data_IF_947772197466
#
_entry.id   IF_947772197466
#
_cell.length_a   1.000
_cell.length_b   1.000
_cell.length_c   1.000
_cell.angle_alpha   90.00
_cell.angle_beta   90.00
_cell.angle_gamma   90.00
#
_symmetry.space_group_name_H-M   'P 1'
#
loop_
_entity.id
_entity.type
_entity.pdbx_description
1 polymer ?
#
# COMPACT_ATOMS: atom_id res chain seq x y z
N UNK A 1 6.74 -9.09 24.37
CA UNK A 1 7.06 -7.83 23.90
C UNK A 1 6.20 -7.31 22.47
N UNK A 2 5.58 -6.60 22.47
CA UNK A 2 4.32 -6.28 21.51
C UNK A 2 5.19 -5.14 20.96
N UNK A 3 4.61 -5.06 19.67
CA UNK A 3 5.68 -3.32 18.69
C UNK A 3 4.95 -2.27 19.16
N UNK A 4 4.01 -2.10 20.33
CA UNK A 4 3.11 -1.16 20.83
C UNK A 4 4.44 -0.65 22.44
N UNK A 5 5.31 -1.63 22.88
CA UNK A 5 6.30 -1.14 23.41
C UNK A 5 7.53 -0.67 23.13
N UNK A 6 8.20 -0.75 21.89
CA UNK A 6 9.11 -0.56 21.46
C UNK A 6 8.72 0.79 20.45
N UNK A 7 7.60 1.15 20.41
CA UNK A 7 6.92 2.36 19.28
C UNK A 7 6.70 3.24 20.15
N UNK A 8 6.24 3.55 21.73
CA UNK A 8 5.68 4.40 22.17
C UNK A 8 4.26 5.04 21.68
N UNK A 9 3.67 4.09 20.88
CA UNK A 9 2.36 4.85 20.16
C UNK A 9 1.55 4.56 21.38
N UNK A 10 0.60 5.50 21.62
CA UNK A 10 -0.57 5.27 22.41
C UNK A 10 -1.92 5.06 21.59
N UNK A 11 -1.74 5.12 19.99
CA UNK A 11 -2.64 5.32 18.66
C UNK A 11 -3.06 4.25 19.02
N UNK A 12 -4.53 3.58 18.81
CA UNK A 12 -5.24 2.59 18.49
C UNK A 12 -4.86 2.44 16.66
N UNK A 13 -4.08 1.71 16.61
CA UNK A 13 -4.13 1.55 15.48
C UNK A 13 -5.37 0.83 14.67
N UNK A 14 -5.37 -0.04 14.96
CA UNK A 14 -6.75 -0.60 14.48
C UNK A 14 -7.94 0.38 14.11
N UNK A 15 -7.94 1.45 15.47
CA UNK A 15 -8.87 2.72 14.34
C UNK A 15 -8.24 3.52 13.44
N UNK A 16 -6.81 3.90 13.80
CA UNK A 16 -5.95 4.66 12.89
C UNK A 16 -5.95 3.90 11.23
N UNK A 17 -6.05 2.77 10.86
CA UNK A 17 -6.12 1.68 9.94
C UNK A 17 -8.05 1.59 9.40
N UNK A 18 -8.67 1.88 10.57
CA UNK A 18 -10.27 2.05 9.73
C UNK A 18 -10.41 3.32 9.16
N UNK A 19 -9.95 4.48 9.73
CA UNK A 19 -9.90 5.46 9.44
C UNK A 19 -9.36 5.90 7.85
N UNK A 20 -8.13 5.46 8.14
CA UNK A 20 -7.65 5.08 6.68
C UNK A 20 -8.41 4.83 5.62
N UNK A 21 -8.56 3.43 5.47
CA UNK A 21 -9.48 2.68 4.47
C UNK A 21 -11.13 3.40 3.63
N UNK A 22 -11.62 4.16 4.92
CA UNK A 22 -12.73 5.09 5.16
C UNK A 22 -12.44 6.59 4.78
N UNK A 23 -11.12 6.98 4.31
CA UNK A 23 -10.46 8.01 3.78
C UNK A 23 -10.16 7.28 2.02
N UNK A 24 -10.02 5.96 1.81
CA UNK A 24 -9.60 5.76 0.83
C UNK A 24 -10.91 5.15 -0.36
N UNK A 25 -11.87 4.89 0.24
CA UNK A 25 -13.25 4.16 -0.26
C UNK A 25 -13.67 4.83 -1.35
N UNK A 26 -13.64 6.15 -1.00
CA UNK A 26 -14.42 6.73 -2.35
C UNK A 26 -13.56 6.97 -3.56
N UNK A 27 -12.49 6.78 -3.32
CA UNK A 27 -12.09 6.17 -4.73
C UNK A 27 -11.64 4.86 -5.30
N UNK A 28 -12.42 3.87 -4.67
CA UNK A 28 -12.28 2.84 -4.86
C UNK A 28 -14.13 2.10 -5.77
N UNK A 29 -14.70 3.09 -5.48
CA UNK A 29 -16.14 2.85 -6.27
C UNK A 29 -17.21 2.13 -5.38
N UNK A 30 -17.16 0.82 -5.93
CA UNK A 30 -18.66 -0.33 -5.29
C UNK A 30 -17.76 -1.12 -4.17
N UNK A 31 -19.00 -1.32 -3.08
CA UNK A 31 -18.74 -1.56 -1.96
C UNK A 31 -17.71 -3.06 -1.77
N UNK A 32 -18.05 -3.91 -2.66
CA UNK A 32 -17.10 -4.97 -3.10
C UNK A 32 -15.71 -4.49 -3.31
N UNK A 33 -15.50 -4.01 -4.26
CA UNK A 33 -13.86 -3.55 -4.21
C UNK A 33 -13.55 -2.51 -3.16
N UNK A 34 -14.27 -1.89 -2.57
CA UNK A 34 -13.31 -1.59 -0.86
C UNK A 34 -13.34 -2.51 -0.10
N UNK A 35 -13.86 -3.78 0.13
CA UNK A 35 -13.68 -4.19 0.91
C UNK A 35 -13.08 -5.01 0.63
N UNK A 36 -12.79 -5.48 -1.03
CA UNK A 36 -11.08 -6.25 -1.11
C UNK A 36 -10.28 -5.91 -1.17
N UNK A 37 -10.46 -4.47 -1.15
CA UNK A 37 -8.75 -3.56 -0.87
C UNK A 37 -8.84 -3.64 0.69
N UNK A 38 -10.11 -3.38 1.37
CA UNK A 38 -9.91 -3.48 2.77
C UNK A 38 -8.75 -4.75 3.60
N UNK A 39 -9.00 -5.91 2.87
CA UNK A 39 -8.20 -7.35 2.77
C UNK A 39 -7.27 -7.23 2.63
N UNK A 40 -6.78 -6.59 1.24
CA UNK A 40 -5.29 -6.49 0.49
C UNK A 40 -4.47 -5.77 1.59
N UNK A 41 -5.29 -4.79 1.81
CA UNK A 41 -4.10 -3.38 2.73
C UNK A 41 -3.70 -4.53 3.97
N UNK A 42 -4.88 -5.50 4.93
CA UNK A 42 -4.92 -5.93 6.05
C UNK A 42 -3.62 -6.88 5.50
N UNK A 43 -3.53 -7.75 4.49
CA UNK A 43 -2.52 -9.09 4.05
C UNK A 43 -1.42 -8.37 3.90
N UNK A 44 -0.93 -6.83 3.16
CA UNK A 44 0.26 -6.33 3.26
C UNK A 44 1.02 -5.69 4.39
N UNK A 45 -0.14 -5.28 5.48
CA UNK A 45 0.21 -4.91 6.57
C UNK A 45 0.37 -6.52 7.58
N UNK A 46 0.15 -7.68 6.93
CA UNK A 46 0.28 -8.99 7.90
C UNK A 46 2.06 -8.97 8.47
N UNK A 47 2.02 -10.60 9.21
CA UNK A 47 3.08 -10.92 9.16
C UNK A 47 3.45 -11.74 7.67
N UNK A 48 2.80 -12.31 7.02
CA UNK A 48 2.51 -12.80 5.77
C UNK A 48 4.31 -12.69 5.26
N UNK A 49 5.06 -13.40 5.40
CA UNK A 49 6.15 -13.54 4.71
C UNK A 49 6.75 -13.14 3.38
N UNK A 50 5.44 -13.65 2.57
CA UNK A 50 5.24 -13.01 1.08
C UNK A 50 3.98 -13.00 0.70
N UNK A 51 3.86 -11.27 0.18
CA UNK A 51 2.71 -11.21 -0.40
C UNK A 51 2.40 -11.16 -1.75
N UNK A 52 1.89 -12.97 -2.58
CA UNK A 52 1.42 -13.05 -3.53
C UNK A 52 0.00 -13.36 -3.05
N UNK A 53 -0.93 -12.86 -4.21
CA UNK A 53 -2.15 -13.58 -4.71
C UNK A 53 -2.45 -14.70 -3.44
N UNK A 54 -1.91 -15.73 -3.36
CA UNK A 54 -2.51 -16.47 -2.84
C UNK A 54 -2.26 -16.64 -1.28
N UNK A 55 -1.33 -16.39 -0.59
CA UNK A 55 -0.62 -15.96 0.61
C UNK A 55 -1.43 -14.81 1.15
N UNK A 56 -1.86 -13.76 0.48
CA UNK A 56 -2.83 -12.62 1.09
C UNK A 56 -4.38 -12.80 1.27
N UNK A 57 -4.94 -13.86 0.38
CA UNK A 57 -6.02 -14.38 0.25
C UNK A 57 -6.42 -15.18 1.70
N UNK A 58 -5.26 -16.27 1.91
CA UNK A 58 -5.37 -17.12 3.12
C UNK A 58 -5.06 -15.92 4.56
N UNK A 59 -4.49 -15.24 4.63
CA UNK A 59 -4.37 -13.76 5.51
C UNK A 59 -5.61 -13.21 5.90
N UNK A 60 -6.69 -13.00 4.49
CA UNK A 60 -7.48 -12.76 4.58
C UNK A 60 -8.75 -13.67 5.17
N UNK A 61 -8.52 -15.00 4.98
CA UNK A 61 -9.43 -15.63 5.93
C UNK A 61 -10.71 -15.95 4.05
N UNK A 62 -9.94 -15.87 3.05
CA UNK A 62 -11.07 -16.03 1.99
C UNK A 62 -10.82 -17.45 1.07
N UNK A 63 -11.79 -18.43 0.89
CA UNK A 63 -11.88 -19.95 0.56
C UNK A 63 -10.74 -19.66 -1.26
N UNK A 64 -10.86 -18.37 -1.78
CA UNK A 64 -10.56 -18.28 -3.10
C UNK A 64 -9.76 -17.14 -3.91
N UNK A 65 -9.39 -17.26 -4.72
CA UNK A 65 -8.16 -15.95 -4.68
C UNK A 65 -8.63 -14.80 -5.53
N UNK A 66 -9.84 -15.10 -6.19
CA UNK A 66 -10.16 -14.77 -7.18
C UNK A 66 -10.96 -12.90 -6.61
N UNK A 67 -10.94 -12.80 -5.23
CA UNK A 67 -11.58 -11.39 -5.12
C UNK A 67 -9.99 -10.41 -5.16
N UNK A 68 -8.95 -10.78 -4.44
CA UNK A 68 -7.77 -10.23 -4.61
C UNK A 68 -7.51 -9.76 -5.95
N UNK A 69 -7.19 -10.98 -6.56
CA UNK A 69 -7.01 -11.16 -7.77
C UNK A 69 -7.82 -9.85 -9.01
N UNK A 70 -8.99 -10.03 -8.47
CA UNK A 70 -9.72 -9.20 -9.42
C UNK A 70 -9.18 -7.65 -9.24
N UNK A 71 -9.41 -7.53 -7.54
CA UNK A 71 -9.31 -5.98 -7.24
C UNK A 71 -7.91 -5.35 -8.67
N UNK A 72 -6.79 -6.50 -7.97
CA UNK A 72 -5.59 -5.88 -9.13
C UNK A 72 -5.67 -5.95 -10.60
N UNK A 73 -6.72 -6.99 -10.99
CA UNK A 73 -6.34 -7.02 -12.44
C UNK A 73 -7.62 -6.71 -13.75
N UNK A 74 -8.81 -6.89 -12.43
CA UNK A 74 -10.09 -6.61 -13.53
C UNK A 74 -11.42 -5.56 -12.95
N UNK A 75 -10.88 -5.15 -11.40
CA UNK A 75 -11.81 -3.85 -11.12
C UNK A 75 -11.61 -2.88 -11.48
N UNK A 76 -12.25 -2.09 -12.36
CA UNK A 76 -12.32 -0.55 -12.28
C UNK A 76 -12.37 0.63 -10.90
N UNK A 77 -11.06 0.67 -10.53
CA UNK A 77 -10.80 1.58 -10.04
C UNK A 77 -9.57 2.53 -10.59
N UNK A 78 -9.31 3.92 -9.98
CA UNK A 78 -8.68 4.76 -10.30
C UNK A 78 -7.37 4.51 -9.97
N UNK A 79 -5.88 4.43 -9.66
CA UNK A 79 -4.42 4.38 -9.03
C UNK A 79 -4.31 5.79 -8.29
N UNK A 80 -4.55 6.74 -9.85
CA UNK A 80 -4.22 7.96 -9.20
C UNK A 80 -5.45 8.89 -8.62
N UNK A 81 -6.24 8.07 -8.31
CA UNK A 81 -7.68 8.66 -7.08
C UNK A 81 -7.04 8.30 -5.75
N UNK A 82 -6.46 7.24 -5.97
CA UNK A 82 -5.87 6.65 -4.93
C UNK A 82 -4.99 7.40 -4.57
N UNK A 83 -3.91 7.68 -5.05
CA UNK A 83 -2.93 8.30 -5.02
C UNK A 83 -2.64 9.64 -4.25
N UNK A 84 -3.82 10.62 -4.71
CA UNK A 84 -4.54 11.50 -4.50
C UNK A 84 -5.02 11.65 -3.28
N UNK A 85 -5.64 10.92 -3.03
CA UNK A 85 -6.32 10.76 -1.51
C UNK A 85 -4.91 10.66 -0.14
N UNK A 86 -3.98 9.45 -0.65
CA UNK A 86 -3.01 9.60 0.11
C UNK A 86 -2.27 10.52 0.00
N UNK A 87 -2.05 11.18 -0.93
CA UNK A 87 -1.59 13.13 -0.63
C UNK A 87 -2.33 13.84 -0.33
N UNK A 88 -3.20 13.80 0.01
CA UNK A 88 -4.74 14.81 0.39
C UNK A 88 -4.68 14.46 2.52
N UNK A 89 -4.46 13.10 2.56
CA UNK A 89 -4.35 12.23 3.85
C UNK A 89 -2.90 12.87 4.29
N UNK A 90 -1.51 12.38 3.66
CA UNK A 90 -0.60 12.25 4.82
C UNK A 90 -0.06 13.30 5.01
N UNK A 91 -0.31 14.73 4.97
CA UNK A 91 0.42 15.69 5.25
C UNK A 91 -0.59 16.35 6.65
N UNK A 92 -2.04 15.98 6.60
CA UNK A 92 -2.95 16.23 7.99
C UNK A 92 -2.91 15.28 9.18
N UNK A 93 -2.11 14.01 8.34
CA UNK A 93 -2.11 13.19 9.47
C UNK A 93 -0.48 12.69 10.18
N UNK A 94 0.68 13.27 9.23
CA UNK A 94 2.07 13.22 9.82
C UNK A 94 2.46 14.64 9.70
N UNK A 95 1.91 15.83 9.46
CA UNK A 95 2.73 17.20 9.06
C UNK A 95 2.31 18.09 10.82
N UNK A 96 3.06 19.00 10.67
CA UNK A 96 3.65 19.42 12.28
C UNK A 96 4.64 20.87 11.45
N UNK A 97 4.25 21.69 12.31
CA UNK A 97 4.81 23.26 11.92
C UNK A 97 5.93 23.07 12.28
N UNK A 98 6.40 22.14 13.07
CA UNK A 98 8.09 22.27 13.40
C UNK A 98 8.93 21.06 12.64
N UNK A 99 7.71 20.35 11.86
CA UNK A 99 8.44 18.92 11.07
C UNK A 99 9.05 19.06 9.73
N UNK A 100 10.04 18.73 9.64
CA UNK A 100 10.80 18.22 8.46
C UNK A 100 10.68 17.46 7.20
N UNK A 101 10.46 17.83 6.03
CA UNK A 101 10.10 16.83 5.17
C UNK A 101 11.34 16.50 3.94
N UNK A 102 11.48 14.99 4.53
CA UNK A 102 12.88 14.55 3.67
C UNK A 102 12.77 13.93 2.62
N UNK A 103 13.06 14.59 0.88
CA UNK A 103 12.56 14.16 -0.17
C UNK A 103 14.10 12.57 -0.40
N UNK A 104 13.79 11.40 -0.55
CA UNK A 104 15.03 10.65 -1.06
C UNK A 104 14.45 9.84 -2.30
N UNK A 105 15.43 9.56 -2.94
CA UNK A 105 14.99 8.55 -4.30
C UNK A 105 15.20 7.08 -3.62
N UNK A 106 13.95 6.10 -3.97
CA UNK A 106 14.35 4.88 -4.11
C UNK A 106 13.74 4.18 -5.09
N UNK A 107 15.37 3.66 -5.71
CA UNK A 107 15.11 2.57 -6.90
C UNK A 107 14.92 1.09 -6.76
N UNK A 108 14.26 0.66 -7.01
CA UNK A 108 14.06 -1.29 -6.79
C UNK A 108 14.14 -1.65 -8.43
N UNK A 109 15.04 -2.78 -8.30
CA UNK A 109 15.45 -3.54 -9.38
C UNK A 109 13.91 -3.79 -9.94
N UNK A 110 13.70 -3.55 -10.98
CA UNK A 110 12.86 -4.46 -11.68
C UNK A 110 12.57 -5.09 -13.17
N UNK A 111 12.34 -6.12 -13.70
CA UNK A 111 12.06 -6.69 -14.63
C UNK A 111 11.22 -6.79 -15.84
N UNK A 112 11.32 -6.85 -16.78
CA UNK A 112 10.33 -6.24 -18.00
C UNK A 112 9.81 -5.04 -17.98
N UNK A 113 8.80 -4.62 -18.47
CA UNK A 113 8.35 -3.54 -19.04
C UNK A 113 6.86 -2.93 -18.57
N UNK A 114 5.76 -4.34 -17.70
CA UNK A 114 4.88 -4.18 -16.73
C UNK A 114 4.89 -3.45 -15.30
N UNK A 115 5.76 -3.22 -14.46
CA UNK A 115 6.17 -3.11 -13.52
C UNK A 115 5.62 -1.45 -12.99
N UNK A 116 5.16 -1.01 -12.38
CA UNK A 116 5.01 0.50 -12.18
C UNK A 116 5.57 1.19 -12.27
N UNK A 117 6.08 2.06 -12.51
CA UNK A 117 7.03 3.01 -13.08
C UNK A 117 8.24 2.50 -13.37
N UNK A 118 8.56 1.85 -13.99
CA UNK A 118 9.52 1.00 -14.79
C UNK A 118 10.23 1.60 -15.95
N UNK A 119 11.58 1.76 -16.19
CA UNK A 119 12.15 2.49 -16.77
C UNK A 119 13.95 2.73 -16.82
N UNK A 120 14.26 2.48 -18.01
CA UNK A 120 15.96 2.98 -17.61
C UNK A 120 16.73 3.67 -17.10
N UNK A 121 16.62 3.77 -15.97
CA UNK A 121 17.59 4.80 -15.61
C UNK A 121 18.72 4.59 -14.48
N UNK A 122 19.74 5.26 -13.68
CA UNK A 122 20.55 5.14 -12.98
C UNK A 122 20.01 4.65 -11.61
N UNK A 123 20.18 3.39 -11.37
CA UNK A 123 20.11 2.59 -10.01
C UNK A 123 20.81 3.23 -8.67
N UNK A 124 21.10 3.77 -8.12
CA UNK A 124 22.31 3.83 -6.84
C UNK A 124 22.48 2.32 -6.17
N UNK A 125 21.32 1.57 -6.01
CA UNK A 125 21.47 0.24 -5.35
C UNK A 125 22.42 -0.48 -6.56
N UNK A 126 22.15 -0.65 -7.41
CA UNK A 126 22.86 -1.15 -9.03
C UNK A 126 24.05 -0.57 -9.01
N UNK A 127 24.49 0.86 -9.08
CA UNK A 127 25.86 1.70 -9.26
C UNK A 127 25.54 1.56 -10.79
N UNK A 128 24.46 1.42 -12.01
CA UNK A 128 24.63 1.37 -13.42
C UNK A 128 23.15 1.79 -13.79
N UNK A 129 22.94 2.34 -14.98
CA UNK A 129 21.48 2.23 -15.41
C UNK A 129 21.26 0.71 -15.68
N UNK A 130 20.05 0.58 -14.88
CA UNK A 130 19.31 -0.50 -15.25
C UNK A 130 17.93 -0.21 -15.17
N UNK A 131 16.68 -1.41 -15.74
CA UNK A 131 15.46 -1.19 -15.23
C UNK A 131 15.12 -1.20 -14.09
N UNK A 132 14.05 0.05 -13.43
CA UNK A 132 13.76 0.17 -12.05
C UNK A 132 12.95 1.09 -12.10
#
# INVERSE_FOLDING_TARGET
>A
MTVSEWSGTTVDWGSALLALKDCLSPALGRSETRRSAGHFIDGLLSGAERKTGWLLVEEAGLDRPYRLQSLLGRSSWSADAVCDRVRDYAPKALGDDDGVLVVDETGFLKKGVQSVGVGRQYSGTAGRIENC
#
